data_IF_905362189882
#
_entry.id   IF_905362189882
#
_cell.length_a   1.000
_cell.length_b   1.000
_cell.length_c   1.000
_cell.angle_alpha   90.00
_cell.angle_beta   90.00
_cell.angle_gamma   90.00
#
_symmetry.space_group_name_H-M   'P 1'
#
loop_
_entity.id
_entity.type
_entity.pdbx_description
1 polymer ?
#
# COMPACT_ATOMS: atom_id res chain seq x y z
N UNK A 1 -16.52 25.45 15.48
CA UNK A 1 -15.66 24.41 15.14
C UNK A 1 -16.26 22.89 15.91
N UNK A 2 -16.46 22.52 14.57
CA UNK A 2 -17.42 20.78 15.41
C UNK A 2 -15.62 20.32 15.22
N UNK A 3 -15.58 19.38 16.61
CA UNK A 3 -14.52 18.65 16.30
C UNK A 3 -15.34 17.24 15.86
N UNK A 4 -15.34 17.00 14.72
CA UNK A 4 -15.67 15.69 14.36
C UNK A 4 -14.60 14.63 15.29
N UNK A 5 -15.21 13.80 15.93
CA UNK A 5 -14.31 12.52 16.51
C UNK A 5 -15.48 11.24 16.08
N UNK A 6 -15.42 11.27 14.62
CA UNK A 6 -16.22 10.23 13.97
C UNK A 6 -15.51 8.88 13.77
N UNK A 7 -14.64 8.38 15.04
CA UNK A 7 -13.83 7.89 15.20
C UNK A 7 -14.38 6.27 15.94
N UNK A 8 -15.61 6.57 16.26
CA UNK A 8 -16.57 5.78 16.69
C UNK A 8 -17.84 4.78 15.98
N UNK A 9 -17.03 3.90 15.06
CA UNK A 9 -17.76 3.38 14.21
C UNK A 9 -17.07 2.73 13.04
N UNK A 10 -15.71 1.79 14.05
CA UNK A 10 -15.28 1.16 12.76
C UNK A 10 -15.09 -0.25 13.11
N UNK A 11 -16.08 -1.50 13.10
CA UNK A 11 -16.26 -2.49 13.35
C UNK A 11 -15.43 -3.52 12.54
N UNK A 12 -14.47 -2.67 11.16
CA UNK A 12 -14.46 -3.25 10.30
C UNK A 12 -12.42 -2.77 9.68
N UNK A 13 -11.71 -2.37 10.37
CA UNK A 13 -10.34 -1.33 10.21
C UNK A 13 -9.48 -2.19 9.80
N UNK A 14 -9.10 -2.86 8.51
CA UNK A 14 -7.82 -3.47 8.68
C UNK A 14 -6.56 -3.05 8.55
N UNK A 15 -5.90 -2.33 9.43
CA UNK A 15 -4.53 -2.22 9.96
C UNK A 15 -3.78 -3.17 9.62
N UNK A 16 -2.73 -3.03 8.76
CA UNK A 16 -1.01 -3.72 8.48
C UNK A 16 -0.20 -2.66 8.78
N UNK A 17 0.70 -3.24 9.80
CA UNK A 17 1.76 -2.55 9.73
C UNK A 17 3.26 -3.89 9.71
N UNK A 18 3.94 -3.36 8.54
CA UNK A 18 5.22 -4.90 8.88
C UNK A 18 6.42 -3.81 8.60
N UNK A 19 6.53 -2.71 8.95
CA UNK A 19 7.68 -1.46 8.17
C UNK A 19 8.67 -2.30 9.33
N UNK A 20 9.86 -2.00 9.04
CA UNK A 20 10.94 -2.22 9.52
C UNK A 20 11.27 -3.75 10.31
N UNK A 21 11.02 -4.59 8.98
CA UNK A 21 11.49 -6.00 9.61
C UNK A 21 12.39 -6.04 8.56
N UNK A 22 12.72 -7.79 8.42
CA UNK A 22 13.81 -7.97 7.50
C UNK A 22 13.32 -8.94 6.79
N UNK A 23 11.69 -8.83 6.07
CA UNK A 23 10.88 -9.41 5.05
C UNK A 23 11.78 -9.61 3.46
N UNK A 24 11.92 -10.25 3.14
CA UNK A 24 12.81 -10.42 1.86
C UNK A 24 12.14 -10.92 0.63
N UNK A 25 12.56 -10.45 -0.99
CA UNK A 25 11.36 -10.49 -2.10
C UNK A 25 10.06 -10.06 -2.34
N UNK A 26 9.45 -11.08 -2.86
CA UNK A 26 8.34 -9.79 -3.80
C UNK A 26 6.94 -9.85 -2.34
N UNK A 27 6.05 -8.92 -2.41
CA UNK A 27 5.14 -9.18 -1.89
C UNK A 27 3.93 -10.05 -2.68
N UNK A 28 3.62 -10.63 -2.17
CA UNK A 28 2.53 -11.50 -2.31
C UNK A 28 1.52 -11.11 -3.24
N UNK A 29 0.87 -11.54 -4.00
CA UNK A 29 -0.31 -11.24 -4.70
C UNK A 29 -1.98 -11.47 -3.86
N UNK A 30 -1.74 -12.29 -2.71
CA UNK A 30 -2.79 -12.70 -1.44
C UNK A 30 -2.92 -11.11 -0.89
N UNK A 31 -1.95 -10.54 -0.75
CA UNK A 31 -2.60 -9.26 0.29
C UNK A 31 -3.79 -8.30 -0.61
N UNK A 32 -3.97 -8.22 -1.78
CA UNK A 32 -4.82 -8.06 -2.38
C UNK A 32 -6.54 -7.76 -2.07
N UNK A 33 -6.33 -9.40 -1.70
CA UNK A 33 -7.25 -9.68 -1.06
C UNK A 33 -7.94 -9.45 0.85
N UNK A 34 -7.10 -8.39 0.86
CA UNK A 34 -7.93 -7.96 2.20
C UNK A 34 -8.53 -6.46 1.77
N UNK A 35 -9.66 -6.19 1.39
CA UNK A 35 -10.58 -5.52 0.91
C UNK A 35 -10.72 -4.61 1.85
N UNK A 36 -10.69 -4.58 3.15
CA UNK A 36 -10.85 -3.86 4.37
C UNK A 36 -9.95 -3.36 5.05
N UNK A 37 -8.99 -3.12 4.33
CA UNK A 37 -7.46 -2.73 4.72
C UNK A 37 -7.79 -1.10 4.39
N UNK A 38 -7.17 -0.28 5.24
CA UNK A 38 -7.23 0.82 5.52
C UNK A 38 -5.85 1.80 5.50
N UNK A 39 -4.56 0.90 6.58
CA UNK A 39 -3.35 1.13 6.19
C UNK A 39 -2.53 -0.02 5.93
N UNK A 40 -1.67 -0.19 5.41
CA UNK A 40 -0.51 -0.77 4.90
C UNK A 40 0.75 0.08 5.00
N UNK A 41 1.54 -0.50 5.78
CA UNK A 41 3.32 -0.24 5.97
C UNK A 41 3.71 -1.31 5.59
N UNK A 42 4.82 -1.03 4.51
CA UNK A 42 5.82 -2.20 4.62
C UNK A 42 7.30 -1.59 4.56
N UNK A 43 7.45 -0.35 4.23
CA UNK A 43 8.77 0.43 4.35
C UNK A 43 9.95 -0.36 5.27
N UNK A 44 11.13 0.23 5.18
CA UNK A 44 12.60 -0.19 5.54
C UNK A 44 12.51 -1.96 6.07
N UNK A 45 12.19 -2.63 4.83
CA UNK A 45 12.72 -4.43 4.47
C UNK A 45 13.02 -4.06 3.62
N UNK A 46 13.87 -5.38 3.20
CA UNK A 46 14.81 -5.86 1.70
C UNK A 46 13.86 -6.62 0.67
N UNK A 47 12.38 -5.86 0.65
CA UNK A 47 11.58 -6.39 -0.03
C UNK A 47 12.24 -5.87 -1.76
N UNK A 48 11.79 -6.44 -3.20
CA UNK A 48 12.31 -5.97 -3.82
C UNK A 48 11.19 -6.75 -5.03
N UNK A 49 11.00 -5.88 -5.99
CA UNK A 49 10.36 -6.67 -7.35
C UNK A 49 8.93 -5.66 -7.55
N UNK A 50 8.14 -5.28 -8.30
CA UNK A 50 6.64 -5.03 -8.73
C UNK A 50 5.89 -5.04 -7.20
N UNK A 51 5.02 -3.90 -7.03
CA UNK A 51 3.96 -3.82 -6.63
C UNK A 51 2.77 -4.73 -6.87
N UNK A 52 2.42 -5.62 -6.24
CA UNK A 52 1.25 -6.78 -6.58
C UNK A 52 0.33 -6.11 -7.37
N UNK A 53 0.03 -6.34 -8.79
CA UNK A 53 -1.43 -5.74 -9.02
C UNK A 53 -2.79 -6.09 -8.62
N UNK A 54 -2.97 -6.86 -7.35
CA UNK A 54 -4.17 -7.62 -7.16
C UNK A 54 -4.48 -5.92 -5.92
N UNK A 55 -3.21 -5.01 -5.74
CA UNK A 55 -3.27 -4.07 -4.66
C UNK A 55 -4.83 -3.18 -5.18
N UNK A 56 -4.99 -2.87 -6.32
CA UNK A 56 -6.04 -2.03 -6.94
C UNK A 56 -7.39 -2.43 -6.36
N UNK A 57 -7.81 -4.08 -5.98
CA UNK A 57 -8.85 -4.24 -4.94
C UNK A 57 -8.78 -3.46 -3.76
N UNK A 58 -7.58 -3.45 -3.14
CA UNK A 58 -7.71 -2.25 -1.62
C UNK A 58 -8.86 -1.20 -2.03
N UNK A 59 -9.97 -1.14 -2.03
CA UNK A 59 -10.88 -0.03 -2.56
C UNK A 59 -10.52 0.83 -1.36
N UNK A 60 -10.27 0.77 -0.03
CA UNK A 60 -10.20 1.20 1.23
C UNK A 60 -9.06 1.95 1.83
N UNK A 61 -7.90 1.53 0.95
CA UNK A 61 -6.61 2.42 1.45
C UNK A 61 -6.81 3.79 1.54
N UNK A 62 -6.10 4.14 2.57
CA UNK A 62 -6.21 5.76 3.22
C UNK A 62 -4.36 6.02 3.54
N UNK A 63 -4.00 5.15 3.85
CA UNK A 63 -2.92 5.21 4.45
C UNK A 63 -1.98 3.76 3.41
N UNK A 64 -0.87 4.27 2.46
CA UNK A 64 -0.37 3.27 1.95
C UNK A 64 1.52 3.79 1.83
N UNK A 65 2.49 3.27 2.50
CA UNK A 65 3.47 3.42 2.71
C UNK A 65 4.48 2.19 2.37
N UNK A 66 4.98 2.09 1.57
CA UNK A 66 5.77 1.33 0.53
C UNK A 66 7.57 1.76 -0.04
N UNK A 67 7.35 2.93 -0.53
CA UNK A 67 8.39 2.84 -1.13
C UNK A 67 10.11 2.99 -0.26
N UNK A 68 10.15 3.67 1.01
CA UNK A 68 10.86 4.37 1.61
C UNK A 68 12.17 2.75 2.25
N UNK A 69 13.31 2.81 1.98
CA UNK A 69 14.43 1.81 2.44
C UNK A 69 13.70 0.39 1.61
N UNK A 70 13.16 0.31 0.61
CA UNK A 70 13.08 -0.59 -0.57
C UNK A 70 13.56 -0.99 -1.70
N UNK A 71 13.50 -1.64 -2.24
CA UNK A 71 13.90 -1.99 -3.77
C UNK A 71 12.11 -2.35 -4.53
N UNK A 72 11.16 -1.50 -3.82
CA UNK A 72 10.13 -1.96 -4.26
C UNK A 72 9.82 -1.10 -5.43
N UNK A 73 8.98 -1.39 -6.65
CA UNK A 73 8.78 -0.37 -7.45
C UNK A 73 7.04 -0.46 -7.88
N UNK A 74 6.76 0.34 -8.20
CA UNK A 74 4.88 0.86 -9.09
C UNK A 74 5.01 0.11 -9.90
N UNK A 75 3.98 -0.48 -10.95
CA UNK A 75 3.87 -1.09 -12.24
C UNK A 75 3.58 0.40 -13.06
N UNK A 76 4.24 0.50 -14.05
CA UNK A 76 3.84 1.94 -15.05
C UNK A 76 2.40 2.17 -15.62
N UNK A 77 1.77 1.40 -15.41
CA UNK A 77 0.63 1.11 -16.73
C UNK A 77 -0.16 2.30 -15.66
N UNK A 78 -1.60 3.08 -16.71
CA UNK A 78 -2.49 3.99 -16.48
C UNK A 78 -3.18 3.33 -15.57
N UNK A 79 -3.63 2.58 -15.36
CA UNK A 79 -4.48 1.91 -14.29
C UNK A 79 -3.96 1.79 -13.04
N UNK A 80 -3.02 0.92 -13.10
CA UNK A 80 -2.01 1.25 -11.41
C UNK A 80 -2.28 2.57 -11.30
N UNK A 81 -1.44 3.48 -12.02
CA UNK A 81 -0.92 4.39 -11.39
C UNK A 81 -2.35 5.65 -11.09
N UNK A 82 -3.46 5.34 -11.86
CA UNK A 82 -4.59 5.82 -11.53
C UNK A 82 -5.22 5.26 -10.13
N UNK A 83 -5.16 4.44 -10.10
CA UNK A 83 -5.51 3.57 -8.66
C UNK A 83 -4.56 4.23 -7.36
N UNK A 84 -3.52 4.24 -7.68
CA UNK A 84 -2.77 4.75 -6.74
C UNK A 84 -2.99 6.23 -6.44
N UNK A 85 -2.97 7.11 -7.72
CA UNK A 85 -3.39 8.47 -7.52
C UNK A 85 -4.43 8.47 -6.63
N UNK A 86 -5.11 7.33 -5.90
CA UNK A 86 -6.55 7.92 -5.80
C UNK A 86 -6.04 7.83 -3.94
N UNK A 87 -5.29 7.05 -3.73
CA UNK A 87 -4.89 6.71 -2.15
C UNK A 87 -4.34 7.92 -1.73
N UNK A 88 -5.45 8.88 -0.62
CA UNK A 88 -5.38 9.73 0.16
C UNK A 88 -3.87 9.94 0.64
N UNK A 89 -3.36 9.67 1.37
CA UNK A 89 -1.86 9.61 1.98
C UNK A 89 -0.95 8.82 1.73
N UNK A 90 0.34 8.24 0.88
CA UNK A 90 1.01 7.48 0.58
C UNK A 90 2.16 8.08 0.33
N UNK A 91 3.14 7.18 0.49
CA UNK A 91 4.74 7.43 0.32
C UNK A 91 5.38 6.51 -0.72
N UNK A 92 5.66 6.97 -1.21
CA UNK A 92 5.76 6.31 -3.04
C UNK A 92 7.01 5.88 -3.06
N UNK A 93 7.43 4.59 -3.72
CA UNK A 93 8.51 4.79 -4.26
C UNK A 93 8.51 4.73 -5.66
N UNK A 94 9.73 4.12 -6.47
CA UNK A 94 9.78 4.21 -7.72
C UNK A 94 9.23 3.78 -8.50
N UNK A 95 8.99 3.86 -10.06
CA UNK A 95 8.19 3.10 -10.96
C UNK A 95 8.79 2.59 -11.33
N UNK A 96 8.50 1.14 -12.24
CA UNK A 96 9.53 0.15 -12.11
C UNK A 96 10.07 0.57 -13.92
N UNK A 97 10.90 0.44 -14.08
CA UNK A 97 11.60 -0.04 -15.47
C UNK A 97 10.91 -0.48 -16.27
N UNK A 98 10.55 -0.44 -17.61
CA UNK A 98 10.09 -0.48 -18.33
C UNK A 98 11.47 -1.04 -19.63
N UNK A 99 11.85 -2.35 -19.37
CA UNK A 99 12.97 -3.37 -20.15
C UNK A 99 12.76 -3.60 -21.16
#
# INVERSE_FOLDING_TARGET
MRYRTDWLGQEDLGRLDLWGNNFTGELPESLGNLERLWVFSVFMNPLSGPLPRSFMNLRRLQYYCWGDDTELCSPADEEFQAWLAQVPTQYRGPVCDED
#
